data_IF_426763160681
#
_entry.id   IF_426763160681
#
_cell.length_a   1.000
_cell.length_b   1.000
_cell.length_c   1.000
_cell.angle_alpha   90.00
_cell.angle_beta   90.00
_cell.angle_gamma   90.00
#
_symmetry.space_group_name_H-M   'P 1'
#
loop_
_entity.id
_entity.type
_entity.pdbx_description
1 polymer ?
#
# COMPACT_ATOMS: atom_id res chain seq x y z
N UNK A 1 -2.12 6.16 17.16
CA UNK A 1 -1.98 5.45 16.11
C UNK A 1 -2.73 4.52 15.53
N UNK A 2 -3.48 4.12 15.02
CA UNK A 2 -4.45 3.21 14.59
C UNK A 2 -3.63 2.06 13.78
N UNK A 3 -3.95 1.01 13.25
CA UNK A 3 -3.56 0.42 12.43
C UNK A 3 -1.82 -1.13 12.74
N UNK A 4 -1.57 -1.56 12.01
CA UNK A 4 -0.57 -2.47 11.86
C UNK A 4 0.59 -2.41 10.20
N UNK A 5 1.43 -2.23 10.38
CA UNK A 5 2.32 -2.54 8.85
C UNK A 5 2.07 -3.94 8.08
N UNK A 6 1.44 -3.90 7.34
CA UNK A 6 1.38 -5.05 6.07
C UNK A 6 2.46 -4.98 4.92
N UNK A 7 2.31 -4.73 3.89
CA UNK A 7 2.63 -4.83 2.59
C UNK A 7 3.04 -3.65 2.30
N UNK A 8 4.97 -3.67 1.73
CA UNK A 8 5.47 -2.42 1.72
C UNK A 8 6.26 -2.53 -0.33
N UNK A 9 6.16 -1.50 -0.37
CA UNK A 9 7.04 -1.38 -1.97
C UNK A 9 8.35 -0.32 -1.23
N UNK A 10 9.56 -0.15 -2.28
CA UNK A 10 10.55 0.50 -2.31
C UNK A 10 10.73 1.28 -3.80
N UNK A 11 10.42 2.70 -3.62
CA UNK A 11 11.06 3.70 -4.30
C UNK A 11 12.05 3.64 -4.79
N UNK A 12 12.65 4.28 -6.00
CA UNK A 12 13.97 4.85 -6.63
C UNK A 12 14.46 6.21 -5.53
N UNK A 13 14.03 6.48 -4.76
CA UNK A 13 14.59 7.33 -3.70
C UNK A 13 14.83 6.71 -2.23
N UNK A 14 14.63 5.42 -2.41
CA UNK A 14 14.86 4.97 -1.50
C UNK A 14 13.61 4.92 -0.33
N UNK A 15 13.05 5.16 -0.75
CA UNK A 15 11.65 5.71 0.43
C UNK A 15 10.79 4.28 0.27
N UNK A 16 10.25 3.91 1.64
CA UNK A 16 9.10 3.03 1.76
C UNK A 16 7.68 3.50 1.53
N UNK A 17 7.42 2.65 0.97
CA UNK A 17 5.70 2.52 1.03
C UNK A 17 5.03 1.39 1.50
N UNK A 18 4.25 1.95 2.77
CA UNK A 18 3.45 0.94 3.27
C UNK A 18 2.60 0.76 3.71
N UNK A 19 1.58 -0.38 3.11
CA UNK A 19 0.22 -0.22 3.37
C UNK A 19 0.27 -0.43 5.17
N UNK A 20 -0.79 0.41 5.85
CA UNK A 20 -1.57 0.31 7.23
C UNK A 20 -2.77 -0.35 7.22
N UNK A 21 -2.94 -1.68 7.85
CA UNK A 21 -3.72 -2.63 7.54
C UNK A 21 -4.65 -2.22 9.19
N UNK A 22 -5.81 -1.51 9.06
CA UNK A 22 -6.34 -1.02 10.27
C UNK A 22 -6.16 0.45 9.97
N UNK A 23 -5.75 1.01 9.14
CA UNK A 23 -5.24 2.30 8.98
C UNK A 23 -5.77 3.54 8.53
N UNK A 24 -6.31 2.55 7.24
CA UNK A 24 -6.68 3.06 5.87
C UNK A 24 -5.80 4.03 5.02
N UNK A 25 -4.46 3.76 5.05
CA UNK A 25 -3.70 4.17 4.71
C UNK A 25 -2.31 3.45 4.03
N UNK A 26 -1.64 4.50 3.22
CA UNK A 26 -0.17 3.96 2.42
C UNK A 26 0.33 4.91 3.24
N UNK A 27 1.59 5.08 4.09
CA UNK A 27 2.64 6.28 4.69
C UNK A 27 4.00 5.92 3.86
N UNK A 28 4.45 7.02 3.04
CA UNK A 28 5.77 6.92 2.42
C UNK A 28 6.31 7.58 3.63
N UNK A 29 7.87 6.89 4.00
CA UNK A 29 8.82 6.98 4.60
C UNK A 29 10.00 7.13 4.58
N UNK A 30 10.56 8.11 4.83
CA UNK A 30 12.15 8.47 4.06
C UNK A 30 13.30 6.94 4.72
N UNK A 31 14.29 6.85 4.00
CA UNK A 31 15.36 5.99 4.30
C UNK A 31 15.69 5.96 5.71
N UNK A 32 15.30 7.05 6.76
CA UNK A 32 15.41 8.14 7.72
C UNK A 32 14.86 7.39 9.09
N UNK A 33 13.74 6.89 8.34
CA UNK A 33 11.90 6.55 9.23
C UNK A 33 11.48 7.44 9.45
N UNK A 34 11.41 8.68 9.11
CA UNK A 34 10.45 9.63 9.14
C UNK A 34 9.43 9.76 8.17
N UNK A 35 8.08 9.48 8.21
CA UNK A 35 6.77 9.82 7.41
C UNK A 35 7.19 11.33 6.86
N UNK A 36 7.20 10.83 5.23
CA UNK A 36 6.92 11.94 4.69
C UNK A 36 5.55 12.21 4.16
N UNK A 37 5.44 11.36 3.88
CA UNK A 37 3.05 11.64 3.19
C UNK A 37 2.90 10.35 3.84
N UNK A 38 1.16 10.87 3.74
CA UNK A 38 0.25 9.35 4.12
C UNK A 38 -0.76 9.77 2.69
N UNK A 39 -1.67 9.08 2.34
CA UNK A 39 -2.22 8.66 1.40
C UNK A 39 -3.57 7.91 1.79
N UNK A 40 -4.54 8.98 2.20
CA UNK A 40 -5.66 7.96 2.88
C UNK A 40 -6.92 7.35 1.63
N UNK A 41 -7.36 6.31 2.34
CA UNK A 41 -8.47 5.48 1.47
C UNK A 41 -9.56 5.14 1.89
N UNK A 42 -10.38 5.15 1.05
CA UNK A 42 -11.97 5.24 1.72
C UNK A 42 -12.14 3.42 1.91
N UNK A 43 -11.37 2.82 2.78
CA UNK A 43 -11.38 1.21 3.02
C UNK A 43 -10.05 1.30 4.15
N UNK A 44 -10.83 0.73 5.09
CA UNK A 44 -9.77 0.09 6.69
C UNK A 44 -8.73 -0.76 6.28
N UNK A 45 -8.84 -1.53 5.18
CA UNK A 45 -7.57 -2.59 5.16
C UNK A 45 -6.92 -2.47 4.05
N UNK A 46 -6.05 -1.27 3.54
CA UNK A 46 -5.29 -1.58 2.81
C UNK A 46 -4.42 -2.67 3.10
N UNK A 47 -3.74 -3.43 2.24
CA UNK A 47 -3.00 -4.56 2.70
C UNK A 47 -1.72 -4.45 1.89
N UNK A 48 -1.39 -4.28 0.70
CA UNK A 48 -0.14 -4.61 0.11
C UNK A 48 0.21 -3.30 -0.94
N UNK A 49 1.10 -2.52 -1.27
CA UNK A 49 1.59 -2.11 -2.45
C UNK A 49 2.42 -2.60 -3.51
N UNK A 50 2.16 -2.10 -5.03
CA UNK A 50 3.65 -2.55 -5.88
C UNK A 50 3.43 -1.17 -6.69
N UNK A 51 4.69 -0.62 -7.11
CA UNK A 51 4.80 0.12 -8.02
C UNK A 51 4.40 -0.53 -9.72
N UNK A 52 4.05 0.22 -10.83
CA UNK A 52 4.07 0.04 -12.25
C UNK A 52 5.11 0.81 -12.97
N UNK A 53 5.68 0.48 -13.90
CA UNK A 53 7.08 1.15 -14.99
C UNK A 53 6.72 2.48 -15.21
N UNK A 54 5.34 2.86 -14.50
CA UNK A 54 4.76 4.24 -14.97
C UNK A 54 5.02 5.42 -13.86
N UNK A 55 5.30 5.02 -12.75
CA UNK A 55 5.00 5.38 -11.66
C UNK A 55 3.38 5.51 -10.75
N UNK A 56 2.79 4.08 -11.54
CA UNK A 56 1.44 4.26 -10.49
C UNK A 56 2.00 3.26 -9.79
N UNK A 57 1.48 4.07 -8.63
CA UNK A 57 1.41 2.49 -7.13
C UNK A 57 0.16 2.23 -7.18
N UNK A 58 -0.28 0.68 -7.46
CA UNK A 58 -1.30 -0.26 -6.78
C UNK A 58 -1.38 -0.45 -5.56
N UNK A 59 -2.54 -0.37 -4.83
CA UNK A 59 -2.57 -0.85 -3.70
C UNK A 59 -3.63 -1.81 -3.70
N UNK A 60 -3.70 -2.77 -2.70
CA UNK A 60 -4.75 -3.80 -2.73
C UNK A 60 -5.30 -3.70 -1.24
N UNK A 61 -6.71 -4.10 -1.28
CA UNK A 61 -7.22 -4.42 0.05
C UNK A 61 -7.69 -5.17 0.50
N UNK A 62 -8.63 -5.47 1.77
CA UNK A 62 -9.53 -6.49 1.96
C UNK A 62 -10.59 -5.96 2.35
N UNK A 63 -11.28 -7.28 3.03
CA UNK A 63 -12.61 -7.59 3.80
C UNK A 63 -12.80 -8.32 4.81
N UNK A 64 -11.37 -9.15 5.25
CA UNK A 64 -10.97 -9.49 6.07
C UNK A 64 -11.38 -9.39 7.64
N UNK A 65 -12.18 -9.98 8.36
CA UNK A 65 -12.69 -9.10 9.81
C UNK A 65 -13.63 -7.85 10.15
N UNK A 66 -13.87 -7.27 9.06
CA UNK A 66 -14.69 -5.86 8.99
C UNK A 66 -16.07 -7.03 9.07
N UNK A 67 -16.82 -6.17 9.93
CA UNK A 67 -18.03 -6.81 10.21
C UNK A 67 -19.18 -6.21 9.05
N UNK A 68 -20.05 -6.80 8.76
CA UNK A 68 -21.23 -6.80 7.53
C UNK A 68 -21.88 -5.01 8.05
N UNK A 69 -21.82 -4.59 8.88
CA UNK A 69 -22.26 -3.21 8.69
C UNK A 69 -21.24 -2.61 8.34
N UNK A 70 -20.12 -2.16 8.96
CA UNK A 70 -19.06 -1.78 8.48
C UNK A 70 -18.80 -1.81 7.17
N UNK A 71 -18.83 -2.76 6.25
CA UNK A 71 -18.49 -3.34 4.92
C UNK A 71 -19.63 -1.96 4.33
N UNK A 72 -20.78 -2.44 4.85
CA UNK A 72 -21.87 -1.01 4.00
C UNK A 72 -21.21 0.27 4.18
N UNK A 73 -20.44 1.17 5.02
CA UNK A 73 -20.03 2.16 5.09
C UNK A 73 -18.55 2.05 4.16
N UNK A 74 -18.15 1.01 4.02
CA UNK A 74 -16.68 0.86 2.76
C UNK A 74 -17.16 0.14 1.76
N UNK A 75 -17.90 0.72 0.61
CA UNK A 75 -18.21 -0.05 -0.47
C UNK A 75 -17.15 -0.67 -1.08
N UNK A 76 -15.88 -0.22 -1.09
CA UNK A 76 -14.77 -0.23 -1.83
C UNK A 76 -13.79 -1.29 -1.01
N UNK A 77 -14.56 -2.00 0.14
CA UNK A 77 -13.15 -2.71 1.05
C UNK A 77 -13.15 -4.02 -0.02
N UNK A 78 -11.43 -4.03 -0.09
CA UNK A 78 -11.58 -5.46 -1.18
C UNK A 78 -11.32 -5.06 -2.88
N UNK A 79 -10.98 -3.95 -3.11
CA UNK A 79 -10.77 -3.54 -4.31
C UNK A 79 -9.59 -2.80 -4.57
N UNK A 80 -9.01 -2.86 -5.58
CA UNK A 80 -7.89 -2.45 -6.25
C UNK A 80 -7.96 -0.69 -6.43
N UNK A 81 -6.73 -0.08 -6.02
CA UNK A 81 -6.22 1.26 -5.66
C UNK A 81 -5.55 1.67 -6.90
N UNK A 82 -5.37 3.16 -7.02
CA UNK A 82 -3.79 3.42 -7.82
C UNK A 82 -3.63 4.43 -7.50
N UNK A 83 -2.35 5.08 -7.20
CA UNK A 83 -2.27 6.48 -7.11
C UNK A 83 -1.21 7.00 -8.20
N UNK A 84 -1.18 7.84 -8.97
CA UNK A 84 -0.28 8.39 -9.65
C UNK A 84 1.00 9.04 -8.93
N UNK A 85 2.22 8.49 -8.57
CA UNK A 85 3.52 8.85 -8.31
C UNK A 85 4.20 9.74 -8.78
N UNK A 86 5.10 10.70 -8.43
CA UNK A 86 6.56 11.82 -9.21
C UNK A 86 7.77 10.25 -9.30
N UNK A 87 7.74 9.19 -8.93
CA UNK A 87 8.83 8.39 -8.86
C UNK A 87 8.66 6.89 -9.28
N UNK A 88 9.35 5.83 -9.25
CA UNK A 88 9.07 4.66 -9.60
C UNK A 88 9.45 3.24 -8.64
N UNK A 89 8.91 2.57 -8.71
CA UNK A 89 9.52 1.13 -7.68
C UNK A 89 11.17 0.74 -8.07
N UNK A 90 11.36 0.68 -7.43
CA UNK A 90 12.89 0.16 -7.59
C UNK A 90 12.30 -1.27 -8.48
N UNK A 91 13.64 -2.00 -9.31
CA UNK A 91 13.17 -3.61 -10.13
C UNK A 91 12.87 -4.59 -9.18
N UNK A 92 11.66 -5.41 -9.50
CA UNK A 92 11.31 -6.43 -8.91
C UNK A 92 12.48 -7.82 -9.56
N UNK A 93 12.61 -8.77 -8.50
CA UNK A 93 13.30 -9.56 -9.30
C UNK A 93 12.52 -10.76 -9.66
N UNK A 94 12.56 -11.31 -10.99
CA UNK A 94 11.83 -12.57 -10.73
C UNK A 94 12.90 -13.25 -10.15
N UNK A 95 11.52 -14.60 -9.44
CA UNK A 95 12.25 -16.22 -8.74
C UNK A 95 13.08 -16.34 -9.80
N UNK A 96 14.19 -17.02 -9.64
CA UNK A 96 14.91 -17.71 -10.42
C UNK A 96 15.15 -19.33 -10.37
N UNK A 97 14.74 -20.36 -10.75
CA UNK A 97 14.42 -21.51 -10.43
C UNK A 97 16.09 -21.69 -10.80
N UNK A 98 16.45 -23.04 -9.93
CA UNK A 98 17.74 -23.79 -10.13
C UNK A 98 17.45 -24.91 -10.47
N UNK A 99 17.56 -24.76 -11.69
CA UNK A 99 17.73 -26.04 -12.57
C UNK A 99 18.98 -26.28 -13.10
#
# INVERSE_FOLDING_TARGET
DSGVPDGLAVDMDGCIWLAIWGGSRVSKISPKGKILEEYHFPVAQPSSCAFGSDGTLFVTSARAGISEADLLKQPLAGSLFTLSTSTTGVPVSRFKDSQ
#
